data_IF_858462165305
#
_entry.id   IF_858462165305
#
_cell.length_a   1.000
_cell.length_b   1.000
_cell.length_c   1.000
_cell.angle_alpha   90.00
_cell.angle_beta   90.00
_cell.angle_gamma   90.00
#
_symmetry.space_group_name_H-M   'P 1'
#
loop_
_entity.id
_entity.type
_entity.pdbx_description
1 polymer ?
#
# COMPACT_ATOMS: atom_id res chain seq x y z
N UNK A 1 -34.98 -3.92 -25.40
CA UNK A 1 -34.93 -3.33 -24.38
C UNK A 1 -34.80 -4.15 -23.33
N UNK A 2 -35.10 -5.42 -22.66
CA UNK A 2 -34.67 -6.94 -22.06
C UNK A 2 -33.46 -7.33 -22.28
N UNK A 3 -32.50 -7.15 -23.75
CA UNK A 3 -31.28 -7.39 -24.23
C UNK A 3 -29.76 -6.62 -23.25
N UNK A 4 -30.17 -5.39 -22.96
CA UNK A 4 -29.35 -4.54 -22.49
C UNK A 4 -29.67 -4.18 -21.09
N UNK A 5 -30.51 -4.33 -20.29
CA UNK A 5 -30.91 -4.84 -19.15
C UNK A 5 -30.17 -6.44 -18.12
N UNK A 6 -30.42 -7.54 -18.94
CA UNK A 6 -29.82 -8.72 -18.85
C UNK A 6 -28.39 -8.34 -18.85
N UNK A 7 -27.89 -7.40 -20.19
CA UNK A 7 -26.37 -7.34 -20.12
C UNK A 7 -25.41 -6.54 -19.10
N UNK A 8 -26.63 -5.17 -18.56
CA UNK A 8 -26.26 -4.50 -17.18
C UNK A 8 -25.70 -5.34 -15.99
N UNK A 9 -26.79 -5.92 -15.50
CA UNK A 9 -27.09 -6.86 -14.75
C UNK A 9 -25.88 -8.40 -14.21
N UNK A 10 -25.60 -8.40 -15.78
CA UNK A 10 -24.43 -9.42 -15.86
C UNK A 10 -23.55 -8.61 -15.94
N UNK A 11 -22.80 -7.54 -16.31
CA UNK A 11 -21.36 -6.87 -15.56
C UNK A 11 -21.73 -6.59 -14.33
N UNK A 12 -22.59 -5.98 -13.80
CA UNK A 12 -22.60 -5.50 -12.53
C UNK A 12 -22.49 -7.00 -11.21
N UNK A 13 -22.99 -8.23 -12.43
CA UNK A 13 -22.48 -9.44 -11.02
C UNK A 13 -21.38 -9.83 -11.61
N UNK A 14 -20.52 -9.66 -12.32
CA UNK A 14 -19.01 -9.80 -12.73
C UNK A 14 -18.45 -8.86 -12.13
N UNK A 15 -18.59 -7.37 -11.97
CA UNK A 15 -17.78 -6.64 -11.22
C UNK A 15 -17.68 -6.99 -9.70
N UNK A 16 -18.85 -7.31 -9.20
CA UNK A 16 -19.44 -7.94 -8.11
C UNK A 16 -18.07 -9.06 -7.21
N UNK A 17 -18.03 -10.04 -8.03
CA UNK A 17 -17.04 -11.28 -8.37
C UNK A 17 -15.80 -10.98 -8.42
N UNK A 18 -15.36 -9.92 -9.35
CA UNK A 18 -14.00 -9.17 -9.32
C UNK A 18 -13.58 -8.73 -7.97
N UNK A 19 -14.50 -7.23 -7.85
CA UNK A 19 -14.20 -7.16 -6.14
C UNK A 19 -14.51 -8.44 -5.16
N UNK A 20 -15.02 -8.79 -5.39
CA UNK A 20 -14.93 -9.53 -4.16
C UNK A 20 -13.37 -10.69 -3.76
N UNK A 21 -13.10 -11.71 -5.27
CA UNK A 21 -11.80 -12.21 -5.94
C UNK A 21 -10.63 -10.99 -5.08
N UNK A 22 -10.43 -9.55 -6.06
CA UNK A 22 -9.78 -8.72 -5.28
C UNK A 22 -9.23 -8.79 -4.11
N UNK A 23 -10.77 -8.46 -3.18
CA UNK A 23 -10.51 -8.58 -1.96
C UNK A 23 -10.04 -9.94 -1.07
N UNK A 24 -10.35 -11.01 -1.24
CA UNK A 24 -9.74 -12.16 -1.23
C UNK A 24 -8.16 -12.03 -1.03
N UNK A 25 -7.57 -12.30 -1.98
CA UNK A 25 -6.05 -11.60 -2.65
C UNK A 25 -5.75 -11.12 -1.61
N UNK A 26 -6.29 -9.90 -1.46
CA UNK A 26 -5.49 -9.00 -0.84
C UNK A 26 -4.97 -9.58 0.62
N UNK A 27 -6.55 -10.05 1.14
CA UNK A 27 -6.23 -10.73 2.72
C UNK A 27 -5.58 -11.77 2.86
N UNK A 28 -5.28 -12.90 1.92
CA UNK A 28 -4.45 -13.31 1.71
C UNK A 28 -2.91 -13.24 1.75
N UNK A 29 -2.87 -12.28 1.30
CA UNK A 29 -1.34 -11.84 0.67
C UNK A 29 -1.04 -11.19 1.96
N UNK A 30 -1.66 -10.08 2.32
CA UNK A 30 -2.19 -9.18 4.28
C UNK A 30 -1.63 -10.74 4.77
N UNK A 31 -1.89 -11.34 5.18
CA UNK A 31 -2.29 -12.70 6.22
C UNK A 31 -0.76 -13.28 5.88
N UNK A 32 -0.01 -13.89 4.78
CA UNK A 32 0.73 -14.20 4.65
C UNK A 32 2.21 -13.31 4.87
N UNK A 33 2.20 -12.28 4.40
CA UNK A 33 3.14 -10.78 4.75
C UNK A 33 3.19 -10.96 6.17
N UNK A 34 1.94 -10.72 6.69
CA UNK A 34 1.93 -10.39 7.73
C UNK A 34 3.13 -11.94 9.07
N UNK A 35 2.99 -13.11 8.22
CA UNK A 35 3.37 -14.27 9.12
C UNK A 35 4.68 -14.49 8.90
N UNK A 36 5.00 -14.24 7.61
CA UNK A 36 6.38 -14.54 7.17
C UNK A 36 7.63 -13.62 6.42
N UNK A 37 6.76 -12.25 6.80
CA UNK A 37 7.54 -11.04 5.95
C UNK A 37 8.06 -10.58 4.46
N UNK A 38 7.68 -12.07 3.99
CA UNK A 38 7.58 -12.39 2.86
C UNK A 38 6.78 -11.72 1.20
N UNK A 39 7.41 -11.48 -0.16
CA UNK A 39 6.14 -11.89 -0.89
C UNK A 39 6.57 -12.80 -1.50
N UNK A 40 5.81 -13.76 -2.50
CA UNK A 40 6.27 -14.39 -3.65
C UNK A 40 6.01 -13.46 -5.11
N UNK A 41 6.72 -13.88 -6.08
CA UNK A 41 6.76 -12.82 -6.81
C UNK A 41 5.23 -12.47 -7.86
N UNK A 42 4.32 -13.97 -7.72
CA UNK A 42 3.12 -13.81 -8.19
C UNK A 42 2.44 -12.98 -7.17
N UNK A 43 2.61 -12.80 -5.86
CA UNK A 43 1.73 -11.68 -5.20
C UNK A 43 2.23 -10.40 -5.65
N UNK A 44 3.52 -10.23 -5.71
CA UNK A 44 4.09 -8.91 -5.99
C UNK A 44 3.44 -8.30 -7.21
N UNK A 45 3.42 -9.18 -8.17
CA UNK A 45 2.54 -9.03 -9.56
C UNK A 45 0.98 -8.58 -9.86
N UNK A 46 0.45 -9.24 -8.81
CA UNK A 46 -0.82 -8.58 -8.78
C UNK A 46 -0.79 -7.54 -7.92
N UNK A 47 -0.19 -7.28 -6.69
CA UNK A 47 0.40 -6.12 -6.02
C UNK A 47 -0.03 -4.86 -6.93
N UNK A 48 1.44 -4.96 -8.14
CA UNK A 48 2.17 -3.79 -8.94
C UNK A 48 0.53 -3.65 -9.58
N UNK A 49 -0.11 -4.50 -10.75
CA UNK A 49 -1.41 -4.50 -11.61
C UNK A 49 -2.69 -3.66 -10.88
N UNK A 50 -2.53 -3.77 -9.58
CA UNK A 50 -3.47 -3.10 -8.76
C UNK A 50 -3.30 -1.75 -8.28
N UNK A 51 -2.14 -1.10 -8.37
CA UNK A 51 -1.18 -0.59 -7.37
C UNK A 51 -1.44 -0.64 -5.92
N UNK A 52 -1.34 -1.77 -5.33
CA UNK A 52 -1.49 -1.45 -3.69
C UNK A 52 -0.42 -2.43 -3.12
N UNK A 53 -0.46 -2.18 -2.22
CA UNK A 53 0.90 -2.80 -0.73
C UNK A 53 0.82 -3.09 0.67
N UNK A 54 0.66 -4.16 0.81
CA UNK A 54 0.07 -4.59 2.08
C UNK A 54 0.69 -3.98 3.55
N UNK A 55 2.07 -2.64 3.20
CA UNK A 55 2.19 -1.84 3.59
C UNK A 55 1.41 -0.83 4.07
N UNK A 56 0.45 -0.44 2.80
CA UNK A 56 -0.68 0.61 3.26
C UNK A 56 -1.22 0.01 4.22
N UNK A 57 -1.86 -1.08 4.28
CA UNK A 57 -2.62 -1.08 5.47
C UNK A 57 -2.70 -1.69 7.16
N UNK A 58 -0.76 -1.40 7.09
CA UNK A 58 -0.47 -1.46 8.37
C UNK A 58 -0.25 -0.99 9.01
N UNK A 59 -0.74 -0.41 10.32
CA UNK A 59 -0.86 0.42 11.57
C UNK A 59 0.85 0.94 11.32
N UNK A 60 1.06 2.23 11.86
CA UNK A 60 2.34 2.61 11.62
C UNK A 60 2.80 1.92 13.26
N UNK A 61 3.85 1.35 13.37
CA UNK A 61 4.40 0.46 14.67
C UNK A 61 4.01 1.71 15.49
N UNK A 62 4.41 1.70 17.05
CA UNK A 62 4.84 2.79 17.74
C UNK A 62 6.25 2.98 17.85
N UNK A 63 6.94 1.76 17.76
CA UNK A 63 8.74 2.35 17.50
C UNK A 63 8.89 3.06 16.41
N UNK A 64 8.22 3.11 15.64
CA UNK A 64 8.38 3.97 14.74
C UNK A 64 8.47 5.40 14.59
N UNK A 65 7.22 5.54 15.45
CA UNK A 65 6.55 7.11 16.01
C UNK A 65 7.50 7.60 16.83
N UNK A 66 7.65 6.41 17.72
CA UNK A 66 8.89 7.18 18.85
C UNK A 66 10.59 7.42 18.41
N UNK A 67 10.36 6.93 16.93
CA UNK A 67 12.22 7.17 16.38
C UNK A 67 11.49 8.61 15.65
N UNK A 68 10.79 8.61 15.25
CA UNK A 68 10.25 9.65 14.39
C UNK A 68 9.83 10.82 15.77
N UNK A 69 9.21 10.93 16.69
CA UNK A 69 9.32 12.29 17.83
C UNK A 69 10.42 12.30 18.57
N UNK A 70 11.39 11.04 18.09
CA UNK A 70 13.01 11.34 19.02
C UNK A 70 13.12 12.19 17.95
N UNK A 71 13.75 11.61 16.59
CA UNK A 71 14.16 12.60 15.28
C UNK A 71 13.84 14.27 15.53
N UNK A 72 12.09 14.34 15.69
CA UNK A 72 11.56 15.88 16.00
C UNK A 72 11.97 16.53 17.07
N UNK A 73 12.42 16.07 18.61
CA UNK A 73 13.10 16.75 19.40
C UNK A 73 14.60 16.86 19.15
N UNK A 74 15.14 15.73 18.55
CA UNK A 74 16.79 15.97 17.77
C UNK A 74 16.87 17.31 17.47
N UNK A 75 17.77 17.80 17.69
CA UNK A 75 18.33 18.99 17.02
C UNK A 75 18.37 18.82 15.31
N UNK A 76 17.43 19.17 14.75
CA UNK A 76 17.74 19.52 13.28
C UNK A 76 17.89 21.02 13.21
N UNK A 77 19.48 21.02 12.42
CA UNK A 77 19.70 22.25 12.08
C UNK A 77 19.36 22.56 11.00
N UNK A 78 18.28 23.56 10.91
CA UNK A 78 17.77 24.29 9.82
C UNK A 78 18.94 25.09 8.93
N UNK A 79 19.24 24.12 8.25
CA UNK A 79 20.38 24.67 7.46
C UNK A 79 19.63 25.25 6.22
N UNK A 80 20.39 26.42 5.59
CA UNK A 80 20.01 27.05 4.84
C UNK A 80 20.80 26.42 3.33
N UNK A 81 20.17 27.45 2.18
CA UNK A 81 20.39 26.31 0.78
C UNK A 81 21.86 26.81 0.69
N UNK A 82 22.77 27.53 1.38
CA UNK A 82 23.99 28.48 1.10
C UNK A 82 25.02 27.15 1.85
N UNK A 83 24.33 27.32 2.83
CA UNK A 83 24.99 26.29 3.62
C UNK A 83 25.09 24.64 3.38
N UNK A 84 24.13 24.40 2.64
CA UNK A 84 23.84 23.20 1.93
C UNK A 84 25.07 22.79 0.92
N UNK A 85 25.15 23.94 0.14
CA UNK A 85 25.53 24.22 -1.06
C UNK A 85 27.21 24.47 -0.95
N UNK A 86 27.69 24.54 0.28
CA UNK A 86 29.04 24.38 0.84
C UNK A 86 29.37 23.46 1.54
N UNK A 87 28.68 22.68 1.76
CA UNK A 87 28.86 21.23 2.48
C UNK A 87 28.82 20.34 1.57
N UNK A 88 28.47 20.26 0.50
CA UNK A 88 28.32 19.23 -0.53
C UNK A 88 29.26 19.54 -1.70
N UNK A 89 30.50 20.98 -1.45
CA UNK A 89 31.06 21.14 -2.54
C UNK A 89 32.64 20.80 -2.31
#
# INVERSE_FOLDING_TARGET
MEDLLIKSKLRMNSELIANAVVRLMKRDILERFMRNGEFTADDQEFCDKINWYPIDELELKEEYIEKLKAIEKGKHSKMTKEELDKLMG
#
